data_IF_571870207796
#
_entry.id   IF_571870207796
#
_cell.length_a   1.000
_cell.length_b   1.000
_cell.length_c   1.000
_cell.angle_alpha   90.00
_cell.angle_beta   90.00
_cell.angle_gamma   90.00
#
_symmetry.space_group_name_H-M   'P 1'
#
loop_
_entity.id
_entity.type
_entity.pdbx_description
1 polymer ?
#
# COMPACT_ATOMS: atom_id res chain seq x y z
N UNK A 1 -14.61 -15.02 15.65
CA UNK A 1 -13.75 -15.14 16.79
C UNK A 1 -12.16 -14.66 15.58
N UNK A 2 -12.17 -12.72 16.42
CA UNK A 2 -11.13 -12.00 15.80
C UNK A 2 -10.17 -12.22 16.76
N UNK A 3 -8.64 -11.22 15.87
CA UNK A 3 -7.60 -11.07 16.61
C UNK A 3 -7.29 -9.80 17.08
N UNK A 4 -7.06 -9.22 18.45
CA UNK A 4 -6.52 -8.06 18.82
C UNK A 4 -5.19 -8.24 19.11
N UNK A 5 -4.77 -7.15 19.03
CA UNK A 5 -2.92 -7.10 19.17
C UNK A 5 -2.50 -7.66 20.43
N UNK A 6 -3.44 -7.72 21.42
CA UNK A 6 -3.39 -8.43 23.12
C UNK A 6 -3.49 -10.18 23.11
N UNK A 7 -4.71 -10.26 22.40
CA UNK A 7 -4.62 -11.87 22.43
C UNK A 7 -4.19 -12.73 21.34
N UNK A 8 -3.37 -11.66 20.08
CA UNK A 8 -2.73 -12.53 19.27
C UNK A 8 -1.05 -12.90 19.89
N UNK A 9 -0.61 -11.78 20.70
CA UNK A 9 0.45 -11.54 21.24
C UNK A 9 0.28 -13.15 22.25
N UNK A 10 -0.87 -13.02 23.62
CA UNK A 10 -1.00 -14.06 24.23
C UNK A 10 -0.56 -15.86 23.62
N UNK A 11 -1.75 -15.57 22.30
CA UNK A 11 -1.65 -16.62 21.56
C UNK A 11 -0.38 -17.02 20.72
N UNK A 12 0.64 -16.20 20.84
CA UNK A 12 2.08 -16.43 20.07
C UNK A 12 2.97 -17.12 21.08
N UNK A 13 2.22 -16.01 22.98
CA UNK A 13 3.27 -16.59 23.91
C UNK A 13 3.08 -18.48 24.30
N UNK A 14 1.70 -18.66 24.27
CA UNK A 14 0.85 -19.58 24.94
C UNK A 14 1.18 -20.88 23.57
N UNK A 15 1.49 -20.79 22.67
CA UNK A 15 1.68 -21.46 21.38
C UNK A 15 3.67 -21.94 21.66
N UNK A 16 4.68 -20.75 21.80
CA UNK A 16 5.81 -21.00 21.94
C UNK A 16 6.03 -21.27 23.39
N UNK A 17 5.32 -21.52 24.31
CA UNK A 17 5.52 -21.70 25.80
C UNK A 17 6.84 -20.90 26.31
N UNK A 18 7.42 -19.93 25.55
CA UNK A 18 8.00 -18.94 26.28
C UNK A 18 7.50 -17.31 26.48
N UNK A 19 8.08 -16.88 27.73
CA UNK A 19 7.74 -15.61 28.45
C UNK A 19 9.11 -14.67 28.02
N UNK A 20 9.56 -15.45 27.27
CA UNK A 20 11.06 -14.70 27.27
C UNK A 20 11.00 -13.04 26.40
N UNK A 21 11.46 -12.10 27.46
CA UNK A 21 11.08 -10.77 27.49
C UNK A 21 11.70 -10.33 26.06
N UNK A 22 13.01 -10.99 25.51
CA UNK A 22 13.80 -10.32 24.16
C UNK A 22 12.23 -11.42 22.79
N UNK A 23 11.88 -12.12 23.32
CA UNK A 23 10.41 -12.56 22.59
C UNK A 23 9.75 -11.69 22.28
N UNK A 24 8.99 -11.27 23.73
CA UNK A 24 7.86 -10.58 23.84
C UNK A 24 8.08 -9.05 22.76
N UNK A 25 9.01 -8.56 23.33
CA UNK A 25 9.18 -7.08 22.73
C UNK A 25 9.48 -7.51 21.39
N UNK A 26 10.01 -8.76 20.69
CA UNK A 26 9.38 -8.76 18.86
C UNK A 26 8.40 -9.17 18.67
N UNK A 27 7.41 -9.67 18.78
CA UNK A 27 6.36 -10.31 18.64
C UNK A 27 5.60 -9.19 17.71
N UNK A 28 5.55 -7.87 18.47
CA UNK A 28 5.15 -6.56 16.90
C UNK A 28 5.74 -6.58 15.49
N UNK A 29 7.27 -6.79 15.45
CA UNK A 29 7.59 -6.92 14.57
C UNK A 29 6.87 -8.51 13.77
N UNK A 30 7.06 -9.61 14.31
CA UNK A 30 6.85 -10.72 13.53
C UNK A 30 5.78 -10.72 12.83
N UNK A 31 4.13 -9.65 13.97
CA UNK A 31 2.65 -9.59 13.41
C UNK A 31 3.17 -8.64 12.23
N UNK A 32 3.56 -7.51 12.09
CA UNK A 32 3.82 -6.56 11.10
C UNK A 32 4.54 -7.25 9.78
N UNK A 33 5.65 -7.95 10.30
CA UNK A 33 6.54 -8.89 9.19
C UNK A 33 5.37 -10.14 8.24
N UNK A 34 4.46 -10.43 9.03
CA UNK A 34 2.96 -11.44 8.62
C UNK A 34 2.17 -10.69 8.09
N UNK A 35 1.30 -9.44 8.09
CA UNK A 35 0.72 -8.75 7.49
C UNK A 35 1.33 -7.96 5.83
N UNK A 36 3.01 -7.89 6.20
CA UNK A 36 3.54 -7.03 4.70
C UNK A 36 3.26 -8.45 4.27
N UNK A 37 4.05 -9.67 4.75
CA UNK A 37 3.95 -10.96 3.47
C UNK A 37 1.96 -11.07 2.46
N UNK A 38 1.59 -10.87 3.66
CA UNK A 38 0.31 -11.16 3.10
C UNK A 38 -0.18 -10.28 2.25
N UNK A 39 0.42 -8.65 1.82
CA UNK A 39 -0.50 -7.57 1.40
C UNK A 39 -0.09 -7.96 0.20
N UNK A 40 1.46 -8.25 0.40
CA UNK A 40 2.58 -8.38 -0.61
C UNK A 40 2.20 -9.86 -1.80
N UNK A 41 1.73 -10.49 -1.03
CA UNK A 41 1.12 -12.00 -1.83
C UNK A 41 0.00 -11.96 -2.73
N UNK A 42 -1.33 -11.12 -2.09
CA UNK A 42 -2.46 -11.05 -2.53
C UNK A 42 -3.32 -9.60 -2.45
N UNK A 43 -3.60 -9.50 -3.88
CA UNK A 43 -4.20 -8.17 -3.89
C UNK A 43 -5.63 -8.21 -3.86
N UNK A 44 -6.26 -7.97 -2.71
CA UNK A 44 -7.45 -8.51 -2.00
C UNK A 44 -8.53 -6.62 -2.64
N UNK A 45 -9.41 -6.89 -3.04
CA UNK A 45 -10.61 -5.79 -3.67
C UNK A 45 -10.74 -4.88 -2.04
N UNK A 46 -11.02 -5.29 -1.09
CA UNK A 46 -10.97 -4.61 -0.03
C UNK A 46 -9.92 -3.98 0.52
N UNK A 47 -8.89 -3.64 0.19
CA UNK A 47 -7.68 -2.86 0.52
C UNK A 47 -7.72 -2.01 -0.67
N UNK A 48 -8.82 -1.80 -1.69
CA UNK A 48 -8.89 -0.45 -3.04
C UNK A 48 -9.43 0.56 -1.98
N UNK A 49 -8.93 2.00 -2.18
CA UNK A 49 -9.70 3.18 -2.43
C UNK A 49 -9.38 4.27 -3.44
N UNK A 50 -10.02 5.18 -3.78
CA UNK A 50 -10.14 6.42 -4.40
C UNK A 50 -9.95 7.55 -3.81
N UNK A 51 -8.70 8.45 -4.02
CA UNK A 51 -8.85 9.43 -3.77
C UNK A 51 -8.55 10.52 -5.00
N UNK A 52 -8.94 11.93 -4.82
CA UNK A 52 -9.15 13.16 -6.01
C UNK A 52 -8.12 13.83 -5.10
N UNK A 53 -7.03 14.87 -6.59
CA UNK A 53 -5.79 15.58 -5.99
C UNK A 53 -5.91 16.09 -7.01
N UNK A 54 -5.04 17.12 -6.94
CA UNK A 54 -4.73 18.62 -8.19
C UNK A 54 -3.42 18.39 -8.36
N UNK A 55 -3.64 18.17 -9.90
CA UNK A 55 -2.03 18.31 -10.73
C UNK A 55 -2.14 19.97 -11.23
N UNK A 56 -0.89 20.13 -11.10
CA UNK A 56 -0.13 21.51 -11.23
C UNK A 56 -0.24 21.31 -12.58
N UNK A 57 -0.27 23.21 -13.41
CA UNK A 57 -0.17 23.03 -15.04
C UNK A 57 1.58 22.94 -14.64
N UNK A 58 2.24 22.70 -15.72
CA UNK A 58 3.41 22.60 -16.35
C UNK A 58 4.25 21.61 -15.36
N UNK A 59 3.89 20.64 -14.35
CA UNK A 59 4.27 19.68 -13.62
C UNK A 59 4.03 18.59 -14.29
N UNK A 60 5.03 17.95 -14.58
CA UNK A 60 4.93 16.23 -15.32
C UNK A 60 4.89 15.12 -13.84
N UNK A 61 5.00 15.93 -12.43
CA UNK A 61 4.87 15.11 -11.37
C UNK A 61 3.51 15.48 -10.50
N UNK A 62 2.99 13.83 -9.75
CA UNK A 62 1.78 13.97 -9.75
C UNK A 62 2.16 12.85 -8.01
N UNK A 63 1.93 13.80 -7.11
CA UNK A 63 2.17 13.02 -5.94
C UNK A 63 1.56 11.91 -5.24
N UNK A 64 1.64 10.44 -4.79
CA UNK A 64 0.89 9.57 -4.07
C UNK A 64 0.81 10.00 -2.99
N UNK A 65 -0.46 9.17 -2.90
CA UNK A 65 -0.93 8.85 -1.22
C UNK A 65 0.02 8.21 -0.38
N UNK A 66 0.56 8.56 0.97
CA UNK A 66 1.82 7.74 1.64
C UNK A 66 0.94 6.16 2.32
N UNK A 67 -0.24 5.73 1.94
CA UNK A 67 -0.89 4.56 2.02
C UNK A 67 -0.72 3.44 0.76
N UNK A 68 -0.33 4.20 0.18
CA UNK A 68 -0.08 3.80 -1.48
C UNK A 68 0.93 2.62 -1.86
N UNK A 69 0.40 1.41 -2.32
CA UNK A 69 1.09 0.27 -2.66
C UNK A 69 1.53 -0.05 -4.07
N UNK A 70 -0.16 0.08 -4.54
CA UNK A 70 0.12 -0.44 -6.33
C UNK A 70 -1.57 0.33 -7.05
N UNK A 71 -1.17 0.87 -7.97
CA UNK A 71 -2.26 1.94 -8.83
C UNK A 71 -3.06 0.45 -9.45
N UNK A 72 -4.07 0.82 -9.39
CA UNK A 72 -5.35 0.31 -10.27
C UNK A 72 -5.89 1.01 -11.37
N UNK A 73 -6.37 2.41 -11.32
CA UNK A 73 -6.52 2.87 -12.34
C UNK A 73 -6.40 4.62 -12.08
N UNK A 74 -5.69 5.67 -12.72
CA UNK A 74 -5.88 6.68 -12.77
C UNK A 74 -6.47 7.75 -14.24
N UNK A 75 -7.33 8.14 -13.28
CA UNK A 75 -7.78 9.21 -14.61
C UNK A 75 -7.48 10.48 -14.08
N UNK A 76 -7.93 11.59 -15.25
CA UNK A 76 -7.88 13.23 -15.20
C UNK A 76 -8.74 13.44 -15.66
N UNK A 77 -9.51 14.58 -14.58
CA UNK A 77 -10.86 15.23 -15.08
C UNK A 77 -11.02 16.50 -15.57
N UNK A 78 -11.39 16.66 -16.36
CA UNK A 78 -11.44 17.51 -17.28
C UNK A 78 -12.57 18.56 -16.73
N UNK A 79 -12.28 20.11 -17.89
CA UNK A 79 -13.40 21.14 -16.64
C UNK A 79 -14.51 20.87 -17.52
N UNK A 80 -15.34 19.58 -17.99
CA UNK A 80 -16.22 19.36 -18.30
C UNK A 80 -17.06 18.05 -17.29
N UNK A 81 -16.19 17.94 -16.47
CA UNK A 81 -16.11 17.11 -15.29
C UNK A 81 -16.23 15.42 -15.90
N UNK A 82 -15.59 14.96 -17.17
CA UNK A 82 -14.58 14.04 -17.66
C UNK A 82 -13.99 12.94 -17.09
N UNK A 83 -14.04 12.07 -17.09
CA UNK A 83 -13.15 10.95 -16.67
C UNK A 83 -12.47 10.58 -17.62
N UNK A 84 -11.16 11.32 -17.97
CA UNK A 84 -9.96 10.65 -18.94
C UNK A 84 -9.61 9.49 -18.15
N UNK A 85 -9.04 8.28 -18.48
CA UNK A 85 -8.52 7.50 -17.64
C UNK A 85 -7.19 7.24 -18.56
N UNK A 86 -6.10 7.66 -18.11
CA UNK A 86 -5.04 7.19 -18.24
C UNK A 86 -4.09 5.90 -18.55
N UNK A 87 -3.14 5.90 -18.90
CA UNK A 87 -3.14 4.13 -19.59
C UNK A 87 -1.43 4.03 -18.42
N UNK A 88 -1.22 3.11 -18.24
CA UNK A 88 0.03 2.77 -17.40
C UNK A 88 1.37 3.16 -18.75
N UNK A 89 2.10 2.69 -18.17
CA UNK A 89 3.73 2.84 -18.91
C UNK A 89 4.99 2.52 -18.21
N UNK A 90 6.10 2.61 -18.77
CA UNK A 90 7.17 2.64 -18.34
C UNK A 90 7.79 4.11 -18.19
N UNK A 91 8.48 4.61 -17.25
CA UNK A 91 9.06 5.84 -17.29
C UNK A 91 9.74 6.15 -19.00
N UNK A 92 10.96 5.05 -19.34
CA UNK A 92 11.36 5.17 -20.56
C UNK A 92 10.29 6.00 -21.63
N UNK A 93 9.19 4.78 -21.72
CA UNK A 93 8.38 5.32 -22.71
C UNK A 93 7.61 6.91 -22.64
N UNK A 94 7.40 7.34 -21.38
CA UNK A 94 6.90 8.64 -20.80
C UNK A 94 7.68 9.72 -21.43
N UNK A 95 9.12 9.53 -21.41
CA UNK A 95 10.28 10.39 -21.70
C UNK A 95 10.40 10.20 -23.34
N UNK A 96 10.57 9.29 -23.67
CA UNK A 96 10.16 9.41 -25.50
C UNK A 96 9.21 9.81 -25.89
N UNK A 97 7.73 9.62 -25.51
CA UNK A 97 6.70 10.48 -25.45
C UNK A 97 6.50 12.01 -25.88
N UNK A 98 7.24 12.52 -24.65
CA UNK A 98 7.62 14.17 -24.14
C UNK A 98 8.65 13.93 -23.84
N UNK A 99 10.22 13.95 -25.52
CA UNK A 99 11.54 14.48 -24.85
C UNK A 99 11.23 15.75 -24.68
N UNK A 100 10.65 16.72 -24.95
CA UNK A 100 10.91 18.17 -24.40
C UNK A 100 9.67 18.56 -23.51
N UNK A 101 10.53 18.86 -22.36
CA UNK A 101 9.74 19.42 -20.85
C UNK A 101 8.39 20.16 -21.14
N UNK A 102 9.06 21.16 -21.95
CA UNK A 102 8.03 22.29 -22.60
C UNK A 102 6.83 21.69 -23.17
N UNK A 103 6.77 20.12 -23.95
CA UNK A 103 5.35 19.98 -24.56
C UNK A 103 4.25 19.87 -23.68
N UNK A 104 3.42 20.31 -23.51
CA UNK A 104 2.29 20.25 -22.66
C UNK A 104 1.41 20.17 -23.20
N UNK A 105 -0.17 19.44 -22.42
CA UNK A 105 -1.06 19.19 -22.94
C UNK A 105 -2.02 18.33 -21.79
N UNK A 106 -3.34 17.64 -22.38
CA UNK A 106 -4.24 17.08 -21.55
C UNK A 106 -3.19 15.44 -21.34
N UNK A 107 -2.75 15.52 -20.33
CA UNK A 107 -2.05 14.02 -20.11
C UNK A 107 -3.06 12.40 -20.50
N UNK A 108 -2.50 11.71 -21.05
CA UNK A 108 -2.74 10.38 -21.39
C UNK A 108 -2.22 9.16 -21.08
N UNK A 109 -1.07 9.37 -20.86
CA UNK A 109 -0.35 8.36 -20.05
C UNK A 109 0.47 8.32 -18.50
N UNK A 110 1.06 7.48 -18.10
CA UNK A 110 1.41 7.79 -16.43
C UNK A 110 2.44 6.52 -16.51
N UNK A 111 3.41 7.31 -15.55
CA UNK A 111 4.47 5.89 -15.27
C UNK A 111 4.58 6.47 -13.50
N UNK A 112 4.99 4.94 -12.37
CA UNK A 112 5.53 4.74 -11.14
C UNK A 112 6.84 5.35 -11.47
N UNK A 113 7.31 6.58 -11.34
CA UNK A 113 8.43 7.66 -11.04
C UNK A 113 9.37 6.77 -10.29
N UNK A 114 8.53 7.08 -8.75
CA UNK A 114 9.20 6.60 -7.42
C UNK A 114 7.97 6.01 -6.36
N UNK A 115 8.62 5.40 -5.78
CA UNK A 115 8.01 5.30 -4.48
C UNK A 115 6.85 6.01 -3.79
N UNK A 116 6.54 7.76 -4.39
CA UNK A 116 6.02 8.49 -3.74
C UNK A 116 5.28 9.77 -5.09
N UNK A 117 5.90 9.24 -6.06
CA UNK A 117 5.49 10.09 -7.48
C UNK A 117 4.90 9.51 -8.47
N UNK A 118 4.18 9.72 -9.58
CA UNK A 118 4.20 9.50 -10.89
C UNK A 118 4.39 10.25 -11.79
N UNK A 119 5.11 10.12 -12.87
CA UNK A 119 5.00 10.92 -13.76
C UNK A 119 3.98 10.53 -15.07
N UNK A 120 3.63 11.79 -15.58
CA UNK A 120 2.69 12.09 -16.39
C UNK A 120 2.89 12.71 -18.07
N UNK A 121 2.01 12.22 -19.10
CA UNK A 121 2.41 12.68 -20.02
C UNK A 121 1.55 13.20 -21.32
N UNK A 122 1.25 13.61 -21.77
CA UNK A 122 1.88 15.17 -22.03
C UNK A 122 2.01 16.13 -20.35
N UNK A 123 2.94 16.81 -20.32
CA UNK A 123 2.84 17.56 -19.17
C UNK A 123 1.90 18.46 -18.80
N UNK A 124 1.07 18.59 -17.84
CA UNK A 124 -0.27 19.43 -17.92
C UNK A 124 -0.27 20.71 -18.50
N UNK A 125 -1.21 20.98 -19.03
CA UNK A 125 -1.23 22.75 -20.04
C UNK A 125 -1.95 23.68 -18.68
N UNK A 126 -2.84 22.59 -17.96
CA UNK A 126 -3.63 23.40 -16.71
C UNK A 126 -3.64 22.75 -15.50
N UNK A 127 -4.25 23.03 -14.44
CA UNK A 127 -4.37 22.45 -13.31
C UNK A 127 -5.37 21.44 -13.54
N UNK A 128 -5.15 20.40 -13.72
CA UNK A 128 -6.38 19.34 -13.33
C UNK A 128 -6.27 18.80 -12.53
N UNK A 129 -7.88 18.26 -11.79
CA UNK A 129 -7.89 17.34 -10.91
C UNK A 129 -7.82 15.76 -11.92
N UNK A 130 -7.08 15.03 -10.60
CA UNK A 130 -6.93 13.37 -10.88
C UNK A 130 -7.31 12.38 -9.94
N UNK A 131 -8.16 11.91 -10.24
CA UNK A 131 -8.66 10.41 -9.55
C UNK A 131 -8.18 9.12 -9.59
N UNK A 132 -7.50 8.68 -8.32
CA UNK A 132 -6.62 7.39 -8.29
C UNK A 132 -7.21 6.28 -7.15
N UNK A 133 -7.53 5.72 -8.38
CA UNK A 133 -8.18 3.98 -7.65
C UNK A 133 -6.46 3.19 -7.16
N UNK A 134 -6.32 2.73 -5.59
CA UNK A 134 -5.23 2.10 -5.60
C UNK A 134 -5.33 1.39 -4.56
N UNK A 135 -4.86 0.25 -4.39
CA UNK A 135 -4.10 -0.52 -3.09
C UNK A 135 -3.95 -0.03 -2.71
N UNK A 136 -4.33 0.38 -1.00
CA UNK A 136 -3.70 0.94 0.39
C UNK A 136 -3.30 0.06 1.30
N UNK A 137 -2.01 0.42 1.87
CA UNK A 137 -1.53 -0.39 2.90
C UNK A 137 -2.24 0.21 4.32
N UNK A 138 -2.82 -1.01 4.48
CA UNK A 138 -3.86 -0.79 5.69
C UNK A 138 -3.26 -0.35 7.41
N UNK A 139 -3.74 -0.22 8.26
CA UNK A 139 -2.94 0.39 9.43
C UNK A 139 -2.74 -1.14 10.03
N UNK A 140 -1.41 -1.36 10.48
CA UNK A 140 -1.16 -2.83 10.88
C UNK A 140 -2.18 -2.94 12.33
N UNK A 141 -2.35 -4.19 12.78
CA UNK A 141 -2.87 -5.03 14.05
C UNK A 141 -1.65 -4.14 15.22
N UNK A 142 -0.70 -3.96 15.44
CA UNK A 142 0.16 -3.60 16.32
C UNK A 142 -0.23 -2.06 16.49
N UNK A 143 -0.26 -1.10 15.76
CA UNK A 143 -0.41 0.14 15.51
C UNK A 143 -1.90 0.55 15.99
N UNK A 144 -2.82 -0.31 16.29
CA UNK A 144 -4.18 0.01 16.53
C UNK A 144 -4.03 -0.22 18.79
N UNK A 145 -4.96 -0.03 19.03
CA UNK A 145 -5.47 -0.01 20.90
C UNK A 145 -5.31 -1.17 20.90
N UNK A 146 -4.72 -1.83 22.20
CA UNK A 146 -4.84 -3.30 22.28
C UNK A 146 -6.22 -4.33 22.38
N UNK A 147 -7.36 -3.95 22.10
CA UNK A 147 -8.76 -4.07 21.92
C UNK A 147 -9.06 -3.95 20.28
N UNK A 148 -8.71 -3.11 19.47
CA UNK A 148 -9.13 -2.73 18.43
C UNK A 148 -8.32 -4.13 17.27
N UNK A 149 -9.60 -4.27 16.13
CA UNK A 149 -9.11 -5.90 15.24
C UNK A 149 -8.97 -4.92 13.60
N UNK A 150 -8.09 -5.66 12.98
CA UNK A 150 -8.24 -4.84 11.58
C UNK A 150 -8.91 -6.29 10.76
N UNK A 151 -8.88 -5.83 9.74
CA UNK A 151 -9.34 -6.48 8.53
C UNK A 151 -8.78 -8.16 7.91
N UNK A 152 -7.36 -7.96 8.33
CA UNK A 152 -6.72 -9.18 8.44
C UNK A 152 -6.89 -9.45 9.41
N UNK A 153 -7.40 -9.19 10.77
CA UNK A 153 -6.84 -10.20 12.29
C UNK A 153 -8.11 -11.03 12.28
N UNK A 154 -9.76 -10.08 11.24
CA UNK A 154 -10.72 -10.94 11.55
C UNK A 154 -11.21 -11.76 10.63
N UNK A 155 -10.06 -11.72 9.08
CA UNK A 155 -11.11 -12.86 8.48
C UNK A 155 -9.27 -13.44 7.72
N UNK A 156 -8.41 -13.24 8.24
CA UNK A 156 -6.87 -14.15 7.79
C UNK A 156 -6.17 -14.39 9.10
N UNK A 157 -7.51 -15.31 10.33
CA UNK A 157 -7.09 -15.12 11.32
C UNK A 157 -5.89 -16.25 11.43
N UNK A 158 -5.94 -17.50 10.88
CA UNK A 158 -5.05 -18.57 10.86
C UNK A 158 -3.64 -17.62 9.82
N UNK A 159 -3.87 -17.11 8.86
CA UNK A 159 -3.04 -16.42 8.55
C UNK A 159 -1.97 -15.58 9.43
N UNK A 160 -2.65 -14.60 10.45
CA UNK A 160 -2.35 -13.88 11.12
C UNK A 160 -1.29 -14.90 12.20
N UNK A 161 -2.02 -15.57 12.43
CA UNK A 161 -1.29 -16.69 13.89
C UNK A 161 -0.26 -17.30 13.39
N UNK A 162 -0.11 -18.30 12.27
CA UNK A 162 0.70 -19.10 12.10
C UNK A 162 1.67 -18.69 11.27
N UNK A 163 1.46 -17.50 10.72
CA UNK A 163 2.64 -16.39 9.55
C UNK A 163 3.83 -15.84 10.91
N UNK A 164 2.91 -15.09 11.90
CA UNK A 164 3.68 -14.67 12.96
C UNK A 164 4.44 -15.65 13.44
N UNK A 165 4.08 -17.09 14.54
CA UNK A 165 4.60 -18.02 14.82
C UNK A 165 5.76 -18.16 13.62
N UNK A 166 5.67 -18.49 12.42
CA UNK A 166 6.60 -18.99 11.99
C UNK A 166 7.96 -17.85 11.89
N UNK A 167 7.43 -16.47 12.16
CA UNK A 167 8.74 -15.73 12.42
C UNK A 167 9.36 -15.83 13.69
N UNK A 168 8.28 -16.09 15.03
CA UNK A 168 8.98 -15.98 15.82
C UNK A 168 9.58 -17.30 16.20
N UNK A 169 9.53 -18.27 15.54
CA UNK A 169 10.49 -20.12 15.52
C UNK A 169 11.66 -19.50 14.20
N UNK A 170 12.08 -18.79 13.27
CA UNK A 170 12.48 -18.44 12.54
C UNK A 170 13.79 -17.66 13.73
N UNK A 171 12.98 -16.79 14.36
CA UNK A 171 13.78 -15.66 15.82
C UNK A 171 14.51 -16.95 16.85
N UNK A 172 13.68 -17.48 17.00
CA UNK A 172 14.07 -18.36 18.03
C UNK A 172 15.19 -19.62 17.74
N UNK A 173 15.11 -19.57 16.46
CA UNK A 173 16.17 -20.86 15.75
C UNK A 173 15.80 -22.24 15.79
N UNK A 174 14.55 -22.43 16.08
CA UNK A 174 14.10 -23.51 16.63
C UNK A 174 13.37 -23.85 15.05
N UNK A 175 14.74 -24.73 14.53
CA UNK A 175 14.39 -25.35 13.24
C UNK A 175 14.05 -27.09 13.51
N UNK A 176 13.60 -27.50 14.49
CA UNK A 176 13.41 -29.14 14.72
C UNK A 176 11.99 -29.43 14.75
#
# INVERSE_FOLDING_TARGET
MSWTNTTLTTAIQDYLESTETSLVNNIPNFIKSTEEKILKSVQLDVFRKNVTGTGTASSPYLATPNDYLSSFSLALIDSSDNYNYLLQKQVSFIRDYTPAAATTGESKYYAEFDNNTFIIAPTPNSNYNFELHYFYRPTSLTATSGTDTTWLSTNAINAMLYGSLSEACMYLKNYE
#
